data_IF_174078860900
#
_entry.id   IF_174078860900
#
_cell.length_a   1.000
_cell.length_b   1.000
_cell.length_c   1.000
_cell.angle_alpha   90.00
_cell.angle_beta   90.00
_cell.angle_gamma   90.00
#
_symmetry.space_group_name_H-M   'P 1'
#
loop_
_entity.id
_entity.type
_entity.pdbx_description
1 polymer ?
#
# COMPACT_ATOMS: atom_id res chain seq x y z
N UNK A 1 97.48 -48.20 -12.72
CA UNK A 1 96.91 -48.22 -11.37
C UNK A 1 96.98 -46.80 -11.03
N UNK A 2 95.54 -46.56 -10.41
CA UNK A 2 94.59 -45.31 -10.06
C UNK A 2 95.33 -43.90 -10.20
N UNK A 3 94.73 -42.79 -10.29
CA UNK A 3 94.41 -41.63 -9.99
C UNK A 3 92.91 -41.07 -10.21
N UNK A 4 91.72 -41.13 -9.45
CA UNK A 4 90.77 -40.60 -9.07
C UNK A 4 90.87 -39.49 -8.49
N UNK A 5 90.51 -38.76 -9.03
CA UNK A 5 89.50 -37.61 -8.38
C UNK A 5 89.98 -36.18 -8.99
N UNK A 6 88.55 -35.58 -8.72
CA UNK A 6 88.40 -33.80 -9.01
C UNK A 6 88.64 -33.78 -10.87
N UNK A 7 87.18 -33.71 -11.28
CA UNK A 7 86.13 -32.56 -11.76
C UNK A 7 85.24 -32.53 -12.31
N UNK A 8 84.18 -32.88 -11.04
CA UNK A 8 82.82 -33.36 -11.32
C UNK A 8 81.69 -32.69 -10.84
N UNK A 9 82.17 -30.97 -10.01
CA UNK A 9 81.44 -30.35 -9.41
C UNK A 9 81.70 -29.21 -9.89
N UNK A 10 80.35 -28.50 -10.64
CA UNK A 10 79.75 -27.31 -11.00
C UNK A 10 79.14 -26.95 -12.35
N UNK A 11 78.04 -27.38 -12.40
CA UNK A 11 77.14 -26.40 -12.97
C UNK A 11 75.54 -27.12 -13.19
N UNK A 12 74.95 -25.95 -13.30
CA UNK A 12 73.36 -26.30 -12.59
C UNK A 12 72.82 -26.67 -11.70
N UNK A 13 72.16 -25.82 -11.41
CA UNK A 13 71.21 -25.79 -10.29
C UNK A 13 70.61 -24.57 -10.28
N UNK A 14 69.79 -23.97 -11.08
CA UNK A 14 69.07 -22.75 -11.30
C UNK A 14 68.23 -22.59 -12.13
N UNK A 15 67.25 -23.41 -12.19
CA UNK A 15 65.83 -23.23 -12.81
C UNK A 15 65.01 -24.31 -12.46
N UNK A 16 63.91 -23.48 -11.36
CA UNK A 16 62.74 -23.13 -11.74
C UNK A 16 62.03 -22.48 -10.44
N UNK A 17 62.56 -21.76 -9.95
CA UNK A 17 61.69 -20.55 -8.86
C UNK A 17 60.98 -19.59 -9.24
N UNK A 18 61.40 -19.59 -10.58
CA UNK A 18 60.60 -18.00 -11.28
C UNK A 18 58.80 -18.16 -11.64
N UNK A 19 58.24 -19.29 -11.34
CA UNK A 19 56.81 -19.37 -11.96
C UNK A 19 55.62 -19.28 -10.92
N UNK A 20 56.15 -19.01 -9.87
CA UNK A 20 54.66 -19.11 -8.62
C UNK A 20 55.02 -17.78 -8.22
N UNK A 21 55.37 -16.46 -8.08
CA UNK A 21 55.27 -15.12 -7.92
C UNK A 21 54.29 -14.20 -8.62
N UNK A 22 54.28 -14.66 -10.06
CA UNK A 22 53.54 -13.50 -10.72
C UNK A 22 52.02 -13.76 -10.59
N UNK A 23 51.78 -15.07 -11.14
CA UNK A 23 50.21 -15.44 -10.60
C UNK A 23 49.98 -15.01 -9.33
N UNK A 24 50.34 -14.55 -8.39
CA UNK A 24 49.29 -13.99 -6.96
C UNK A 24 49.29 -12.14 -7.39
N UNK A 25 50.11 -12.09 -8.21
CA UNK A 25 50.20 -10.26 -8.59
C UNK A 25 48.95 -10.12 -9.58
N UNK A 26 48.91 -10.95 -10.57
CA UNK A 26 47.57 -10.98 -11.21
C UNK A 26 46.62 -11.39 -10.58
N UNK A 27 46.49 -12.45 -9.61
CA UNK A 27 45.14 -12.73 -8.82
C UNK A 27 44.67 -11.74 -7.95
N UNK A 28 45.56 -11.04 -7.12
CA UNK A 28 45.50 -9.63 -6.42
C UNK A 28 44.80 -8.69 -7.55
N UNK A 29 44.90 -8.50 -8.75
CA UNK A 29 44.61 -7.33 -9.79
C UNK A 29 43.25 -7.92 -10.29
N UNK A 30 43.35 -9.10 -10.70
CA UNK A 30 42.27 -9.78 -11.02
C UNK A 30 40.84 -9.56 -9.63
N UNK A 31 41.01 -9.67 -8.54
CA UNK A 31 39.92 -9.53 -7.48
C UNK A 31 39.68 -8.26 -7.09
N UNK A 32 40.63 -7.27 -7.14
CA UNK A 32 40.47 -5.75 -7.13
C UNK A 32 39.82 -5.96 -8.30
N UNK A 33 40.02 -5.95 -9.34
CA UNK A 33 38.95 -5.64 -10.50
C UNK A 33 37.58 -6.29 -10.50
N UNK A 34 37.53 -7.58 -9.98
CA UNK A 34 35.91 -7.91 -9.84
C UNK A 34 35.64 -6.96 -8.42
N UNK A 35 36.48 -6.96 -7.37
CA UNK A 35 35.48 -6.11 -6.54
C UNK A 35 35.11 -4.70 -6.74
N UNK A 36 35.80 -3.83 -7.57
CA UNK A 36 35.83 -2.71 -7.95
C UNK A 36 34.22 -2.81 -9.18
N UNK A 37 34.02 -3.92 -9.79
CA UNK A 37 32.68 -3.81 -10.80
C UNK A 37 31.48 -4.33 -9.58
N UNK A 38 31.54 -4.85 -8.40
CA UNK A 38 30.58 -5.20 -7.95
C UNK A 38 30.29 -4.06 -7.50
N UNK A 39 31.19 -3.37 -6.66
CA UNK A 39 30.88 -1.62 -6.53
C UNK A 39 29.80 -0.79 -7.24
N UNK A 40 30.56 -0.82 -8.56
CA UNK A 40 30.29 0.06 -9.39
C UNK A 40 28.45 -0.63 -10.08
N UNK A 41 28.01 -2.00 -9.80
CA UNK A 41 26.82 -2.62 -10.18
C UNK A 41 26.18 -1.98 -9.52
N UNK A 42 26.90 -2.30 -7.78
CA UNK A 42 25.43 -1.93 -6.29
C UNK A 42 25.11 -0.49 -6.88
N UNK A 43 26.10 0.48 -7.17
CA UNK A 43 25.65 2.16 -7.08
C UNK A 43 24.85 2.27 -8.93
N UNK A 44 25.39 1.71 -9.78
CA UNK A 44 24.24 1.64 -10.51
C UNK A 44 22.92 1.42 -10.24
N UNK A 45 22.62 -0.07 -9.88
CA UNK A 45 21.49 -0.71 -9.54
C UNK A 45 20.77 0.02 -8.40
N UNK A 46 21.27 1.30 -7.83
CA UNK A 46 20.60 2.28 -6.47
C UNK A 46 19.78 3.19 -7.54
N UNK A 47 20.91 3.71 -8.60
CA UNK A 47 20.48 4.43 -9.65
C UNK A 47 19.65 4.35 -10.35
N UNK A 48 19.41 3.35 -11.45
CA UNK A 48 18.05 2.40 -11.68
C UNK A 48 17.05 2.60 -10.54
N UNK A 49 17.18 2.29 -9.19
CA UNK A 49 15.95 2.24 -8.55
C UNK A 49 15.30 3.58 -8.18
N UNK A 50 16.83 4.43 -8.11
CA UNK A 50 16.25 5.15 -7.63
C UNK A 50 15.69 6.32 -9.20
N UNK A 51 15.92 6.22 -10.38
CA UNK A 51 15.26 6.62 -11.68
C UNK A 51 14.07 5.97 -11.70
N UNK A 52 13.73 4.69 -11.42
CA UNK A 52 12.71 3.98 -11.20
C UNK A 52 11.52 4.51 -10.14
N UNK A 53 12.15 4.86 -9.19
CA UNK A 53 11.87 5.63 -8.18
C UNK A 53 10.73 6.43 -8.18
N UNK A 54 11.84 7.64 -9.12
CA UNK A 54 11.67 9.12 -9.31
C UNK A 54 10.34 9.84 -9.89
N UNK A 55 9.57 9.03 -10.41
CA UNK A 55 8.18 9.61 -10.64
C UNK A 55 6.92 8.72 -10.13
N UNK A 56 6.88 9.18 -9.07
CA UNK A 56 5.14 8.25 -8.24
C UNK A 56 4.57 9.15 -9.38
N UNK A 57 3.99 8.33 -9.70
CA UNK A 57 2.76 8.49 -10.43
C UNK A 57 1.57 9.28 -9.15
N UNK A 58 0.99 9.86 -9.41
CA UNK A 58 0.53 10.79 -8.16
C UNK A 58 -0.86 11.58 -9.01
N UNK A 59 -1.82 11.37 -8.39
CA UNK A 59 -3.13 12.19 -8.98
C UNK A 59 -3.96 12.55 -7.70
N UNK A 60 -4.12 13.74 -7.66
CA UNK A 60 -5.17 14.24 -6.24
C UNK A 60 -5.87 15.41 -7.08
N UNK A 61 -7.11 15.52 -6.63
CA UNK A 61 -8.21 16.60 -7.17
C UNK A 61 -8.63 17.13 -5.66
N UNK A 62 -9.26 18.20 -5.26
CA UNK A 62 -10.52 18.31 -4.43
C UNK A 62 -11.36 19.44 -5.19
N UNK A 63 -11.40 19.18 -6.68
CA UNK A 63 -12.73 20.02 -7.74
C UNK A 63 -13.72 18.66 -7.65
N UNK A 64 -14.90 18.82 -6.84
CA UNK A 64 -16.17 18.01 -7.07
C UNK A 64 -16.51 18.10 -7.93
N UNK A 65 -16.21 18.03 -9.06
CA UNK A 65 -16.71 17.98 -10.66
C UNK A 65 -15.89 16.65 -10.64
N UNK A 66 -14.95 16.30 -10.55
CA UNK A 66 -14.09 15.05 -10.64
C UNK A 66 -14.61 13.82 -9.40
N UNK A 67 -15.82 14.20 -8.69
CA UNK A 67 -16.46 13.01 -7.97
C UNK A 67 -16.75 11.82 -8.49
N UNK A 68 -16.97 10.51 -8.70
CA UNK A 68 -17.10 9.90 -9.49
C UNK A 68 -16.03 9.52 -10.08
N UNK A 69 -14.83 9.86 -10.66
CA UNK A 69 -14.04 9.82 -11.50
C UNK A 69 -12.62 9.21 -10.82
N UNK A 70 -12.93 7.72 -10.22
CA UNK A 70 -12.18 7.08 -9.79
C UNK A 70 -10.28 6.57 -10.36
N UNK A 71 -10.84 6.16 -11.78
CA UNK A 71 -10.07 5.22 -12.32
C UNK A 71 -9.23 6.26 -13.71
N UNK A 72 -8.62 5.11 -13.86
CA UNK A 72 -7.29 6.30 -15.02
C UNK A 72 -6.41 7.54 -14.74
N UNK A 73 -5.85 7.64 -13.24
CA UNK A 73 -5.05 8.72 -13.54
C UNK A 73 -3.97 7.87 -13.24
N UNK A 74 -3.52 6.78 -12.80
CA UNK A 74 -2.06 6.06 -12.36
C UNK A 74 -2.25 4.90 -12.77
N UNK A 75 -1.44 4.07 -12.63
CA UNK A 75 -0.90 2.73 -13.30
C UNK A 75 -1.96 0.95 -12.42
N UNK A 76 -2.79 0.75 -13.39
CA UNK A 76 -3.26 -0.07 -12.50
C UNK A 76 -4.04 0.12 -11.08
N UNK A 77 -4.52 1.42 -11.45
CA UNK A 77 -5.54 1.83 -10.19
C UNK A 77 -7.03 1.35 -9.83
N UNK A 78 -7.84 0.77 -11.00
CA UNK A 78 -8.56 -0.40 -11.06
C UNK A 78 -8.48 -1.77 -9.97
N UNK A 79 -7.12 -2.48 -11.01
CA UNK A 79 -6.83 -3.65 -9.81
C UNK A 79 -6.50 -3.68 -8.70
N UNK A 80 -5.85 -2.50 -8.10
CA UNK A 80 -5.45 -2.22 -6.67
C UNK A 80 -6.48 -1.60 -5.98
N UNK A 81 -7.19 -1.27 -6.00
CA UNK A 81 -8.87 -0.75 -5.26
C UNK A 81 -8.99 -1.99 -4.45
N UNK A 82 -8.89 -1.64 -3.42
CA UNK A 82 -9.58 -2.51 -2.39
C UNK A 82 -10.80 -2.82 -1.29
N UNK A 83 -11.83 -2.28 -1.92
CA UNK A 83 -12.74 -1.59 -1.59
C UNK A 83 -13.91 -1.59 -2.79
N UNK A 84 -15.20 -1.85 -2.62
CA UNK A 84 -16.45 -1.49 -3.16
C UNK A 84 -16.86 -0.27 -3.20
N UNK A 85 -16.82 0.90 -2.14
CA UNK A 85 -16.58 1.82 -2.08
C UNK A 85 -18.35 2.34 -1.89
N UNK A 86 -19.21 1.32 -0.83
CA UNK A 86 -20.34 1.36 -0.92
C UNK A 86 -20.89 2.30 0.47
N UNK A 87 -20.21 2.45 1.22
CA UNK A 87 -20.49 3.83 1.94
C UNK A 87 -20.28 4.90 1.37
N UNK A 88 -19.90 5.50 0.26
CA UNK A 88 -19.86 6.43 -1.01
C UNK A 88 -21.22 6.40 -1.36
N UNK A 89 -21.80 7.94 -1.96
CA UNK A 89 -23.06 8.03 -2.22
C UNK A 89 -23.07 7.73 -4.00
N UNK A 90 -23.38 6.99 -4.81
CA UNK A 90 -23.05 6.42 -5.73
C UNK A 90 -23.42 8.41 -6.98
N UNK A 91 -23.89 9.24 -6.62
CA UNK A 91 -24.30 10.47 -7.10
C UNK A 91 -24.43 11.65 -5.90
N UNK A 92 -23.95 12.60 -6.15
CA UNK A 92 -24.37 13.47 -4.94
C UNK A 92 -25.49 14.15 -4.67
N UNK A 93 -26.22 14.58 -4.14
CA UNK A 93 -27.83 15.14 -4.10
C UNK A 93 -27.02 16.45 -4.89
N UNK A 94 -28.05 16.83 -5.06
CA UNK A 94 -27.89 18.29 -5.84
C UNK A 94 -28.34 19.65 -4.96
N UNK A 95 -28.79 18.93 -3.73
CA UNK A 95 -28.92 19.95 -2.71
C UNK A 95 -28.18 20.09 -1.38
N UNK A 96 -26.58 18.61 -1.95
CA UNK A 96 -25.90 19.04 -0.64
C UNK A 96 -25.40 20.32 -0.89
N UNK A 97 -24.83 20.53 0.55
CA UNK A 97 -24.22 21.62 0.69
C UNK A 97 -22.95 21.87 1.41
N UNK A 98 -22.29 22.56 1.52
CA UNK A 98 -21.00 22.72 2.32
C UNK A 98 -19.92 21.17 1.91
N UNK A 99 -19.97 21.23 0.36
CA UNK A 99 -19.50 20.01 -0.26
C UNK A 99 -17.36 20.80 -0.17
N UNK A 100 -17.17 19.47 0.99
CA UNK A 100 -15.74 19.21 0.72
C UNK A 100 -15.19 18.20 0.32
N UNK A 101 -14.14 17.80 -1.05
CA UNK A 101 -13.80 17.11 -1.28
C UNK A 101 -12.39 16.90 -1.46
N UNK A 102 -11.90 15.82 -1.27
CA UNK A 102 -10.39 15.11 -1.88
C UNK A 102 -10.52 13.82 -2.06
N UNK A 103 -9.81 13.23 -3.63
CA UNK A 103 -9.46 12.01 -3.83
C UNK A 103 -7.81 12.34 -4.10
N UNK A 104 -7.44 11.43 -3.50
CA UNK A 104 -5.53 11.28 -3.75
C UNK A 104 -5.41 10.05 -4.10
N UNK A 105 -5.04 9.39 -5.06
CA UNK A 105 -4.15 8.25 -5.78
C UNK A 105 -3.07 8.56 -5.77
N UNK A 106 -1.89 7.33 -5.18
CA UNK A 106 -0.43 7.62 -5.24
C UNK A 106 0.22 6.29 -5.32
N UNK A 107 1.08 6.06 -6.44
CA UNK A 107 2.29 5.00 -6.55
C UNK A 107 2.91 5.07 -4.86
N UNK A 108 3.02 3.98 -3.98
CA UNK A 108 3.92 3.70 -2.88
C UNK A 108 4.57 2.40 -2.50
N UNK A 109 5.78 2.44 -3.16
CA UNK A 109 6.17 1.05 -3.35
C UNK A 109 5.64 -0.07 -4.20
N UNK A 110 5.65 -1.26 -3.94
CA UNK A 110 4.51 -1.76 -4.92
C UNK A 110 3.32 -2.13 -4.97
N UNK A 111 2.56 -0.83 -4.33
CA UNK A 111 0.93 -0.33 -3.79
C UNK A 111 0.82 0.70 -4.51
N UNK A 112 -0.39 0.48 -4.69
CA UNK A 112 -1.15 2.40 -4.30
C UNK A 112 -2.09 2.28 -3.21
N UNK A 113 -1.51 3.93 -2.80
CA UNK A 113 -2.20 4.40 -1.11
C UNK A 113 -3.62 5.18 -2.20
N UNK A 114 -4.33 5.29 -1.03
CA UNK A 114 -5.94 6.23 -1.69
C UNK A 114 -6.65 6.80 -0.29
N UNK A 115 -6.74 7.90 -0.70
CA UNK A 115 -7.66 8.89 0.31
C UNK A 115 -8.50 9.66 -0.67
N UNK A 116 -9.55 9.12 0.02
CA UNK A 116 -11.23 9.89 -0.48
C UNK A 116 -11.92 10.32 0.23
N UNK A 117 -12.14 11.67 0.66
CA UNK A 117 -12.61 12.61 1.56
C UNK A 117 -13.90 12.88 0.80
N UNK A 118 -15.11 13.05 1.62
CA UNK A 118 -16.62 13.65 1.08
C UNK A 118 -17.10 14.15 2.19
N UNK A 119 -17.41 15.31 2.24
CA UNK A 119 -18.47 15.93 3.65
C UNK A 119 -19.34 16.54 2.68
N UNK A 120 -20.64 16.38 3.22
CA UNK A 120 -22.23 17.36 2.63
C UNK A 120 -22.83 17.69 3.84
N UNK A 121 -23.11 18.54 3.79
CA UNK A 121 -24.24 19.07 4.54
C UNK A 121 -26.08 18.70 4.41
N UNK A 122 -26.62 18.19 4.40
CA UNK A 122 -28.08 17.77 4.14
C UNK A 122 -29.63 18.28 4.13
N UNK A 123 -30.16 18.12 3.76
CA UNK A 123 -31.50 18.73 4.31
C UNK A 123 -32.17 17.67 4.74
N UNK A 124 -32.67 17.75 6.43
CA UNK A 124 -33.51 16.61 7.02
C UNK A 124 -34.12 15.58 6.64
N UNK A 125 -34.76 15.66 5.25
CA UNK A 125 -35.07 14.55 4.46
C UNK A 125 -34.06 13.96 3.99
N UNK A 126 -33.12 14.56 3.06
CA UNK A 126 -31.88 13.75 2.56
C UNK A 126 -31.39 12.93 3.35
N UNK A 127 -30.66 13.76 4.52
CA UNK A 127 -30.10 13.13 5.99
C UNK A 127 -30.78 11.81 6.20
N UNK A 128 -31.66 11.65 6.19
CA UNK A 128 -32.61 10.57 6.77
C UNK A 128 -33.00 9.29 6.28
N UNK A 129 -32.90 9.59 4.54
CA UNK A 129 -32.69 8.85 3.62
C UNK A 129 -31.32 8.43 3.45
N UNK A 130 -30.16 9.06 3.56
CA UNK A 130 -29.01 8.61 3.19
C UNK A 130 -28.44 7.74 4.79
N UNK A 131 -29.12 8.01 5.89
CA UNK A 131 -28.79 7.84 7.02
C UNK A 131 -29.62 6.15 6.90
N UNK A 132 -30.62 5.77 6.61
CA UNK A 132 -31.18 4.61 5.67
C UNK A 132 -30.77 4.26 5.04
N UNK A 133 -30.31 4.24 3.86
CA UNK A 133 -29.07 3.96 2.13
C UNK A 133 -28.19 3.59 3.82
N UNK A 134 -27.43 4.32 4.14
CA UNK A 134 -26.12 3.55 5.22
C UNK A 134 -26.35 2.45 6.03
N UNK A 135 -27.87 2.20 6.68
CA UNK A 135 -27.94 1.27 7.71
C UNK A 135 -28.55 -0.21 6.39
N UNK A 136 -28.56 0.33 5.12
CA UNK A 136 -28.88 -1.07 4.78
C UNK A 136 -27.61 -1.64 3.57
N UNK A 137 -26.69 -0.99 3.62
CA UNK A 137 -25.61 -1.40 3.06
C UNK A 137 -25.05 -2.81 3.31
N UNK A 138 -24.84 -3.72 2.33
CA UNK A 138 -24.27 -5.07 2.54
C UNK A 138 -23.91 -5.54 1.11
N UNK A 139 -23.13 -6.83 1.91
CA UNK A 139 -22.20 -6.98 0.66
C UNK A 139 -22.38 -8.92 0.58
N UNK A 140 -22.64 -9.10 -0.39
CA UNK A 140 -22.48 -10.40 -1.12
C UNK A 140 -21.22 -11.20 -0.96
N UNK A 141 -20.86 -12.00 -0.42
CA UNK A 141 -19.34 -12.78 -1.07
C UNK A 141 -19.81 -13.96 -1.45
N UNK A 142 -19.13 -14.41 -2.49
CA UNK A 142 -19.10 -15.71 -2.77
C UNK A 142 -18.22 -16.74 -2.55
N UNK A 143 -18.00 -17.60 -1.44
CA UNK A 143 -17.53 -18.61 -1.04
C UNK A 143 -17.16 -19.77 -1.57
N UNK A 144 -16.39 -20.88 -1.27
CA UNK A 144 -16.65 -22.05 -1.53
C UNK A 144 -18.13 -22.99 -0.71
N UNK A 145 -18.33 -22.54 0.41
CA UNK A 145 -19.10 -22.67 1.28
C UNK A 145 -20.36 -22.03 1.02
N UNK A 146 -21.18 -21.53 0.09
CA UNK A 146 -22.14 -20.73 -0.14
C UNK A 146 -21.82 -18.93 -0.52
N UNK A 147 -23.08 -18.86 0.14
CA UNK A 147 -23.00 -16.77 -0.30
C UNK A 147 -22.86 -16.62 0.99
N UNK A 148 -21.94 -15.48 1.71
CA UNK A 148 -21.86 -14.77 3.06
C UNK A 148 -22.61 -13.54 2.65
N UNK A 149 -23.66 -12.79 3.55
CA UNK A 149 -23.53 -11.40 3.10
C UNK A 149 -23.05 -10.47 4.78
N UNK A 150 -22.23 -9.81 4.70
CA UNK A 150 -21.87 -8.53 5.18
C UNK A 150 -22.61 -7.91 5.37
N UNK A 151 -23.40 -6.87 6.63
CA UNK A 151 -23.92 -5.55 6.91
C UNK A 151 -21.90 -4.72 7.24
N UNK A 152 -22.63 -3.17 6.93
CA UNK A 152 -22.08 -2.28 7.62
C UNK A 152 -22.01 -2.23 9.52
N UNK A 153 -20.74 -1.76 9.99
CA UNK A 153 -21.14 -2.31 11.19
C UNK A 153 -21.80 -0.55 11.86
N UNK A 154 -22.46 -0.26 12.47
CA UNK A 154 -22.80 1.14 13.45
C UNK A 154 -21.77 0.65 14.66
N UNK A 155 -20.85 2.22 15.20
CA UNK A 155 -20.99 2.10 15.84
C UNK A 155 -20.41 4.08 16.75
N UNK A 156 -20.52 4.03 17.80
CA UNK A 156 -21.05 5.07 18.36
C UNK A 156 -19.06 5.56 19.19
N UNK A 157 -18.80 4.82 19.16
CA UNK A 157 -17.42 4.71 20.29
C UNK A 157 -16.32 4.38 19.62
N UNK A 158 -15.96 4.64 18.62
CA UNK A 158 -14.62 4.29 17.31
C UNK A 158 -14.33 5.53 16.76
N UNK A 159 -14.97 6.67 16.84
CA UNK A 159 -14.73 7.74 16.39
C UNK A 159 -15.49 8.83 17.26
N UNK A 160 -15.21 10.34 16.95
CA UNK A 160 -15.53 11.26 17.91
C UNK A 160 -17.09 11.52 17.76
N UNK A 161 -17.61 11.16 16.78
CA UNK A 161 -19.49 10.92 16.22
C UNK A 161 -19.62 9.45 15.93
N UNK A 162 -21.22 9.37 15.85
CA UNK A 162 -21.76 7.93 15.26
C UNK A 162 -21.51 7.69 13.99
N UNK A 163 -20.87 6.65 13.56
CA UNK A 163 -20.25 6.37 12.47
C UNK A 163 -20.75 4.85 11.63
N UNK A 164 -21.31 4.61 10.72
CA UNK A 164 -21.36 2.97 9.91
C UNK A 164 -20.34 2.50 9.03
N UNK A 165 -19.68 1.67 9.31
CA UNK A 165 -18.54 1.08 8.67
C UNK A 165 -18.21 0.09 8.08
N UNK A 166 -17.69 0.09 6.99
CA UNK A 166 -17.80 -0.97 5.59
C UNK A 166 -16.24 -1.59 6.15
N UNK A 167 -14.99 -1.13 6.39
CA UNK A 167 -13.94 -1.41 6.82
C UNK A 167 -13.12 -0.47 8.14
N UNK A 168 -12.24 -1.53 8.62
CA UNK A 168 -12.06 -0.78 9.80
C UNK A 168 -10.77 -1.35 10.13
N UNK A 169 -9.63 -0.90 9.45
CA UNK A 169 -8.10 -1.72 9.69
C UNK A 169 -7.64 -2.60 9.15
N UNK A 170 -8.37 -3.37 8.51
CA UNK A 170 -8.14 -4.63 7.82
C UNK A 170 -7.66 -4.62 6.72
N UNK A 171 -6.23 -5.13 6.54
CA UNK A 171 -4.90 -4.68 5.63
C UNK A 171 -4.56 -3.43 5.14
N UNK A 172 -4.82 -2.71 6.03
CA UNK A 172 -5.11 -1.04 6.04
C UNK A 172 -5.58 -0.01 5.32
N UNK A 173 -6.97 -0.70 5.39
CA UNK A 173 -7.85 -0.36 4.75
C UNK A 173 -9.12 0.22 5.88
N UNK A 174 -9.79 1.33 5.54
CA UNK A 174 -10.54 2.22 6.33
C UNK A 174 -11.36 2.84 5.33
N UNK A 175 -12.93 2.41 5.45
CA UNK A 175 -13.96 2.86 4.80
C UNK A 175 -15.23 2.86 5.64
N UNK A 176 -15.35 3.92 5.74
CA UNK A 176 -16.58 4.47 7.04
C UNK A 176 -17.65 5.88 6.98
N UNK A 177 -18.45 6.37 6.82
CA UNK A 177 -19.47 7.30 7.14
C UNK A 177 -19.66 7.51 8.21
N UNK A 178 -18.98 8.86 8.84
CA UNK A 178 -19.59 9.88 10.75
C UNK A 178 -20.58 10.76 10.20
N UNK A 179 -21.46 10.37 11.21
CA UNK A 179 -22.33 11.57 11.17
C UNK A 179 -22.58 12.53 11.96
N UNK A 180 -23.13 13.79 12.00
CA UNK A 180 -23.85 14.43 12.44
C UNK A 180 -25.51 15.08 12.89
N UNK A 181 -25.82 14.44 13.67
CA UNK A 181 -27.29 14.80 13.17
C UNK A 181 -27.68 16.24 13.22
N UNK A 182 -27.15 16.75 14.50
CA UNK A 182 -27.42 18.38 15.01
C UNK A 182 -27.52 19.37 13.57
N UNK A 183 -26.43 18.78 12.95
CA UNK A 183 -26.15 19.97 11.90
C UNK A 183 -26.15 19.39 10.12
N UNK A 184 -26.77 17.92 10.55
CA UNK A 184 -27.13 17.35 9.35
C UNK A 184 -26.09 17.30 8.11
N UNK A 185 -25.00 16.70 9.08
CA UNK A 185 -23.82 16.63 8.26
C UNK A 185 -23.56 14.94 8.19
N UNK A 186 -22.57 14.33 6.79
CA UNK A 186 -22.08 13.04 7.11
C UNK A 186 -20.71 13.14 6.13
N UNK A 187 -19.80 12.73 6.93
CA UNK A 187 -18.67 12.58 6.06
C UNK A 187 -17.60 11.39 6.10
N UNK A 188 -18.24 10.62 4.73
CA UNK A 188 -17.23 9.36 3.89
C UNK A 188 -16.18 9.89 3.54
N UNK A 189 -15.27 8.79 4.37
CA UNK A 189 -13.56 8.74 4.28
C UNK A 189 -13.67 7.26 3.57
N UNK A 190 -12.72 7.04 2.72
CA UNK A 190 -11.42 5.50 2.15
C UNK A 190 -10.60 6.19 2.61
N UNK A 191 -9.31 5.15 3.01
CA UNK A 191 -7.96 5.45 3.42
C UNK A 191 -7.72 4.06 2.73
N UNK A 192 -6.83 3.88 2.17
CA UNK A 192 -5.93 2.93 2.03
C UNK A 192 -4.56 2.81 1.59
N UNK A 193 -3.56 2.54 3.17
CA UNK A 193 -2.13 1.77 2.75
C UNK A 193 -1.59 3.51 2.89
N UNK A 194 -2.09 4.86 3.82
CA UNK A 194 -1.98 6.01 4.24
C UNK A 194 -1.47 5.83 5.50
N UNK A 195 -0.16 7.00 5.86
CA UNK A 195 0.16 6.62 7.17
C UNK A 195 -0.41 8.11 7.47
N UNK A 196 -0.80 8.02 9.07
CA UNK A 196 -1.25 9.15 9.97
C UNK A 196 -0.45 10.75 9.65
N UNK A 197 0.88 10.61 9.24
CA UNK A 197 1.33 11.74 8.79
C UNK A 197 1.12 12.27 7.20
N UNK A 198 0.60 11.32 6.66
CA UNK A 198 -0.07 11.68 5.29
C UNK A 198 -1.00 12.09 4.80
N UNK A 199 -2.04 11.74 5.89
CA UNK A 199 -3.80 11.77 6.10
C UNK A 199 -3.83 13.41 5.62
N UNK A 200 -4.42 13.77 4.21
CA UNK A 200 -4.36 15.24 3.92
C UNK A 200 -6.16 16.17 3.90
N UNK A 201 -6.45 15.12 5.15
CA UNK A 201 -8.03 16.03 5.66
C UNK A 201 -7.44 16.02 7.50
N UNK A 202 -8.59 16.85 8.05
CA UNK A 202 -8.79 16.91 9.31
C UNK A 202 -9.23 15.50 10.23
N UNK A 203 -7.76 15.39 11.12
CA UNK A 203 -7.79 14.24 12.02
C UNK A 203 -8.90 13.89 12.94
N UNK A 204 -9.51 14.92 12.84
CA UNK A 204 -10.46 14.19 13.86
C UNK A 204 -11.77 13.92 13.38
N UNK A 205 -11.86 13.30 11.89
CA UNK A 205 -12.02 11.94 11.69
C UNK A 205 -11.63 10.90 11.33
N UNK A 206 -10.38 11.04 11.57
CA UNK A 206 -10.07 9.49 12.05
C UNK A 206 -10.46 8.64 13.17
N UNK A 207 -10.44 7.49 12.98
CA UNK A 207 -10.81 6.55 14.25
C UNK A 207 -9.96 7.17 15.56
N UNK A 208 -9.93 6.51 16.52
CA UNK A 208 -9.24 7.40 18.06
C UNK A 208 -7.98 6.56 17.97
N UNK A 209 -8.45 4.73 17.37
CA UNK A 209 -6.98 3.92 17.60
C UNK A 209 -5.77 4.26 16.27
N UNK A 210 -6.19 5.52 15.20
CA UNK A 210 -5.81 5.42 13.78
C UNK A 210 -4.25 6.30 13.95
N UNK A 211 -4.22 6.42 15.39
CA UNK A 211 -2.49 7.28 15.47
C UNK A 211 -1.43 5.72 15.87
N UNK A 212 -2.65 4.84 16.09
CA UNK A 212 -1.73 3.81 16.59
C UNK A 212 -1.37 2.55 15.46
N UNK A 213 -0.48 2.98 14.47
CA UNK A 213 -0.11 2.06 13.32
C UNK A 213 0.49 0.93 13.57
N UNK A 214 0.63 0.80 14.31
CA UNK A 214 1.03 -0.98 15.07
C UNK A 214 0.25 -1.85 15.21
N UNK A 215 -1.14 -1.45 15.70
CA UNK A 215 -2.03 -2.27 16.21
C UNK A 215 -2.99 -2.58 14.75
N UNK A 216 -2.72 -1.99 14.16
CA UNK A 216 -3.41 -2.18 12.44
C UNK A 216 -3.02 -3.41 11.70
N UNK A 217 -1.98 -3.65 12.05
CA UNK A 217 -0.77 -4.60 11.22
C UNK A 217 -1.02 -5.83 12.01
N UNK A 218 -1.14 -6.09 12.99
CA UNK A 218 -1.17 -7.23 13.99
C UNK A 218 -2.36 -8.01 13.88
N UNK A 219 -3.42 -7.82 13.71
CA UNK A 219 -4.32 -8.36 13.36
C UNK A 219 -5.19 -9.46 12.43
N UNK A 220 -4.53 -10.47 12.51
CA UNK A 220 -4.73 -11.93 11.89
C UNK A 220 -5.92 -12.41 11.76
N UNK A 221 -7.45 -11.50 12.66
CA UNK A 221 -8.71 -11.93 12.67
C UNK A 221 -9.48 -10.68 11.71
N UNK A 222 -8.75 -10.77 10.14
CA UNK A 222 -9.54 -9.79 9.22
C UNK A 222 -10.53 -10.18 8.74
N UNK A 223 -11.36 -10.84 8.85
CA UNK A 223 -12.68 -11.86 8.27
C UNK A 223 -13.58 -10.92 9.29
N UNK A 224 -14.14 -10.39 10.24
CA UNK A 224 -14.87 -9.88 10.69
C UNK A 224 -15.00 -7.95 10.98
N UNK A 225 -14.34 -7.56 9.99
CA UNK A 225 -13.65 -6.31 10.09
C UNK A 225 -13.69 -5.23 8.66
N UNK A 226 -14.27 -6.10 7.99
CA UNK A 226 -14.46 -5.58 6.42
C UNK A 226 -15.69 -6.40 5.84
N UNK A 227 -16.40 -5.62 4.89
CA UNK A 227 -17.70 -6.25 4.28
C UNK A 227 -17.24 -6.84 2.99
N UNK A 228 -16.13 -6.24 2.90
CA UNK A 228 -15.61 -6.95 1.09
C UNK A 228 -14.74 -8.13 1.40
N UNK A 229 -14.19 -9.15 2.30
CA UNK A 229 -13.53 -10.02 2.22
C UNK A 229 -13.70 -10.90 3.62
N UNK A 230 -13.28 -12.27 2.93
CA UNK A 230 -13.21 -13.01 3.98
C UNK A 230 -11.91 -13.82 3.32
N UNK A 231 -10.88 -14.54 4.91
CA UNK A 231 -9.75 -15.00 4.16
C UNK A 231 -9.96 -16.60 4.67
N UNK A 232 -10.68 -17.13 3.39
CA UNK A 232 -10.35 -18.50 3.06
C UNK A 232 -9.21 -19.12 2.48
N UNK A 233 -8.44 -19.46 3.32
CA UNK A 233 -7.04 -20.24 2.91
C UNK A 233 -6.27 -20.15 1.80
N UNK A 234 -7.25 -19.48 0.44
CA UNK A 234 -6.45 -19.80 -0.49
C UNK A 234 -7.37 -19.10 -1.84
N UNK A 235 -7.44 -17.92 -1.31
CA UNK A 235 -7.70 -17.15 -2.86
C UNK A 235 -8.78 -15.53 -1.82
N UNK A 236 -8.06 -14.35 -2.07
CA UNK A 236 -8.89 -12.97 -2.08
C UNK A 236 -10.31 -13.23 -3.16
N UNK A 237 -11.37 -13.36 -2.60
CA UNK A 237 -12.34 -13.31 -3.88
C UNK A 237 -12.30 -11.63 -4.17
N UNK A 238 -12.52 -11.41 -5.39
CA UNK A 238 -12.54 -9.72 -5.56
C UNK A 238 -13.95 -10.16 -7.04
N UNK A 239 -15.23 -10.06 -5.77
CA UNK A 239 -16.22 -10.57 -6.50
C UNK A 239 -17.79 -9.70 -5.64
N UNK A 240 -17.39 -8.66 -5.69
CA UNK A 240 -18.68 -7.62 -4.68
C UNK A 240 -19.62 -7.34 -5.74
N UNK A 241 -21.15 -7.74 -5.22
CA UNK A 241 -22.06 -7.30 -6.10
C UNK A 241 -23.07 -6.29 -4.62
N UNK A 242 -23.19 -5.15 -5.71
CA UNK A 242 -24.36 -4.00 -4.74
C UNK A 242 -25.80 -4.53 -4.37
#
# INVERSE_FOLDING_TARGET
MNKRKEDSDKRVKTSSFQTKKSSRKTMFIVLGAVFISIIVMINVGQIIIGLLSFKSEEYSTTDISNYGVYEGHVRDEKAQLRSGLFIFPKELSVNAKNIEFLYSCRVRGLGLSYQQFLKCTYSDQEYRAEIDRLKSIKCEINTKNGTKVNYVEYSDTKFNYPAYIAAYGGNRIFEYAIFNEDIKTITYIYIQIVSNNDVAFSKEYLPIEYQNEKQLLDDDNLDNKNIYYTYLGYGVYKGFKD
#
